data_IF_603573327753
#
_entry.id   IF_603573327753
#
_cell.length_a   1.000
_cell.length_b   1.000
_cell.length_c   1.000
_cell.angle_alpha   90.00
_cell.angle_beta   90.00
_cell.angle_gamma   90.00
#
_symmetry.space_group_name_H-M   'P 1'
#
loop_
_entity.id
_entity.type
_entity.pdbx_description
1 polymer ?
#
# COMPACT_ATOMS: atom_id res chain seq x y z
N UNK A 1 -13.37 48.01 3.48
CA UNK A 1 -13.21 48.08 2.12
C UNK A 1 -12.24 46.97 1.48
N UNK A 2 -12.83 45.73 0.55
CA UNK A 2 -11.65 44.42 0.10
C UNK A 2 -11.04 45.49 -0.90
N UNK A 3 -9.52 45.60 -1.30
CA UNK A 3 -8.67 45.96 -2.02
C UNK A 3 -9.09 45.61 -3.55
N UNK A 4 -8.81 46.82 -4.19
CA UNK A 4 -9.09 46.79 -5.66
C UNK A 4 -7.80 45.86 -5.92
N UNK A 5 -8.77 44.81 -6.53
CA UNK A 5 -8.12 44.16 -7.90
C UNK A 5 -7.81 44.24 -8.61
N UNK A 6 -5.97 44.26 -8.39
CA UNK A 6 -5.24 44.60 -9.90
C UNK A 6 -5.26 43.50 -10.71
N UNK A 7 -5.76 43.57 -11.48
CA UNK A 7 -6.18 42.68 -12.40
C UNK A 7 -4.89 42.14 -13.50
N UNK A 8 -4.16 42.82 -13.80
CA UNK A 8 -2.47 42.39 -14.31
C UNK A 8 -1.74 41.77 -13.46
N UNK A 9 -1.34 42.12 -12.10
CA UNK A 9 -1.02 41.38 -11.12
C UNK A 9 -1.37 40.17 -11.35
N UNK A 10 -2.55 39.47 -10.77
CA UNK A 10 -3.36 38.48 -10.34
C UNK A 10 -3.25 37.64 -12.13
N UNK A 11 -3.40 38.08 -13.18
CA UNK A 11 -3.02 37.06 -13.84
C UNK A 11 -1.55 36.65 -14.43
N UNK A 12 -0.62 37.86 -13.86
CA UNK A 12 0.76 37.58 -14.21
C UNK A 12 1.11 36.18 -12.78
N UNK A 13 0.46 36.42 -11.58
CA UNK A 13 0.71 35.29 -10.54
C UNK A 13 0.07 34.25 -11.15
N UNK A 14 -1.23 33.93 -11.53
CA UNK A 14 -2.01 32.96 -12.25
C UNK A 14 -1.26 32.04 -13.20
N UNK A 15 -0.61 32.79 -13.77
CA UNK A 15 0.02 32.19 -15.34
C UNK A 15 1.62 31.83 -14.93
N UNK A 16 2.20 32.56 -13.84
CA UNK A 16 3.25 31.22 -12.70
C UNK A 16 3.04 30.57 -12.40
N UNK A 17 1.91 30.44 -11.29
CA UNK A 17 1.18 29.20 -10.61
C UNK A 17 1.17 28.31 -11.90
N UNK A 18 0.63 28.37 -12.72
CA UNK A 18 0.52 27.63 -13.87
C UNK A 18 1.81 26.72 -14.39
N UNK A 19 2.57 27.56 -15.19
CA UNK A 19 3.59 27.70 -15.10
C UNK A 19 4.85 26.40 -14.34
N UNK A 20 5.08 26.80 -12.97
CA UNK A 20 5.66 25.92 -12.16
C UNK A 20 4.73 24.50 -12.14
N UNK A 21 3.14 24.71 -12.14
CA UNK A 21 2.69 23.33 -11.63
C UNK A 21 3.26 22.34 -12.92
N UNK A 22 3.41 22.99 -14.21
CA UNK A 22 3.32 22.00 -15.39
C UNK A 22 4.59 21.20 -15.47
N UNK A 23 5.73 22.44 -15.12
CA UNK A 23 7.05 22.22 -14.69
C UNK A 23 6.94 20.90 -14.19
N UNK A 24 6.37 20.70 -12.65
CA UNK A 24 6.41 19.65 -11.56
C UNK A 24 6.14 18.48 -12.35
N UNK A 25 4.79 18.73 -12.91
CA UNK A 25 4.03 17.55 -13.33
C UNK A 25 5.00 16.85 -14.77
N UNK A 26 6.14 17.57 -15.23
CA UNK A 26 6.86 17.40 -16.54
C UNK A 26 8.31 16.74 -15.89
N UNK A 27 8.82 17.11 -14.56
CA UNK A 27 9.70 16.72 -13.90
C UNK A 27 9.01 14.99 -13.55
N UNK A 28 7.76 15.02 -13.11
CA UNK A 28 7.34 14.29 -12.40
C UNK A 28 7.09 12.80 -13.06
N UNK A 29 6.72 13.32 -14.70
CA UNK A 29 6.69 12.31 -15.64
C UNK A 29 7.79 11.91 -16.28
N UNK A 30 9.39 12.60 -16.18
CA UNK A 30 10.52 12.20 -16.70
C UNK A 30 11.03 11.19 -15.61
N UNK A 31 10.64 11.38 -14.20
CA UNK A 31 11.17 10.74 -13.52
C UNK A 31 10.61 8.66 -13.64
N UNK A 32 9.10 9.29 -13.80
CA UNK A 32 8.71 7.71 -13.65
C UNK A 32 8.87 7.19 -15.08
N UNK A 33 8.71 7.84 -16.52
CA UNK A 33 9.34 7.23 -17.39
C UNK A 33 10.94 6.35 -17.93
N UNK A 34 11.36 6.48 -16.89
CA UNK A 34 13.04 6.06 -17.07
C UNK A 34 12.73 4.65 -16.05
N UNK A 35 11.84 4.53 -15.03
CA UNK A 35 11.58 3.28 -14.49
C UNK A 35 11.82 2.20 -14.83
N UNK A 36 11.54 1.72 -16.34
CA UNK A 36 11.01 0.75 -17.06
C UNK A 36 12.65 0.16 -17.39
N UNK A 37 13.33 1.33 -18.15
CA UNK A 37 15.16 1.66 -18.44
C UNK A 37 16.14 0.97 -17.17
N UNK A 38 15.72 1.56 -15.95
CA UNK A 38 16.18 1.22 -14.74
C UNK A 38 16.04 -0.02 -14.43
N UNK A 39 14.93 -0.77 -14.31
CA UNK A 39 14.66 -1.80 -14.16
C UNK A 39 15.72 -2.67 -14.91
N UNK A 40 15.52 -2.30 -16.28
CA UNK A 40 16.28 -3.59 -17.36
C UNK A 40 17.55 -3.68 -16.99
N UNK A 41 18.42 -2.42 -16.79
CA UNK A 41 19.86 -2.38 -16.14
C UNK A 41 19.93 -3.06 -14.79
N UNK A 42 19.39 -2.51 -14.04
CA UNK A 42 19.38 -3.66 -12.29
C UNK A 42 19.73 -4.84 -12.87
N UNK A 43 18.56 -5.42 -13.57
CA UNK A 43 18.52 -6.71 -14.42
C UNK A 43 20.17 -7.05 -14.86
N UNK A 44 20.59 -6.53 -16.00
CA UNK A 44 21.61 -6.85 -16.50
C UNK A 44 22.88 -6.85 -15.81
N UNK A 45 22.89 -5.66 -14.42
CA UNK A 45 24.21 -5.71 -13.32
C UNK A 45 23.79 -6.68 -12.87
N UNK A 46 22.85 -7.48 -12.46
CA UNK A 46 22.40 -8.91 -11.31
C UNK A 46 22.76 -10.05 -12.50
N UNK A 47 22.70 -10.15 -13.37
CA UNK A 47 22.76 -11.22 -14.34
C UNK A 47 24.49 -11.25 -14.84
N UNK A 48 24.98 -10.13 -15.00
CA UNK A 48 26.25 -9.89 -15.44
C UNK A 48 27.26 -9.71 -14.57
N UNK A 49 27.13 -9.46 -13.15
CA UNK A 49 27.56 -9.52 -11.85
C UNK A 49 28.26 -8.05 -12.26
N UNK A 50 28.26 -6.98 -12.54
CA UNK A 50 28.88 -5.90 -12.55
C UNK A 50 29.42 -5.10 -11.30
N UNK A 51 28.70 -5.18 -10.37
CA UNK A 51 29.27 -4.69 -9.34
C UNK A 51 30.25 -5.53 -8.85
N UNK A 52 31.18 -6.60 -9.38
CA UNK A 52 32.19 -6.76 -9.14
C UNK A 52 33.69 -5.82 -9.46
N UNK A 53 33.09 -5.10 -10.23
CA UNK A 53 34.00 -3.99 -10.97
C UNK A 53 34.26 -2.90 -9.77
N UNK A 54 33.35 -2.41 -8.87
CA UNK A 54 33.30 -1.80 -7.86
C UNK A 54 33.89 -2.45 -6.97
N UNK A 55 34.54 -3.72 -6.55
CA UNK A 55 34.72 -4.30 -5.44
C UNK A 55 33.72 -4.54 -4.71
N UNK A 56 32.42 -5.03 -5.24
CA UNK A 56 31.64 -5.19 -3.78
C UNK A 56 30.99 -6.40 -4.03
N UNK A 57 30.71 -7.14 -2.51
CA UNK A 57 30.92 -8.29 -2.40
C UNK A 57 29.35 -9.27 -2.82
N UNK A 58 28.59 -8.44 -3.34
CA UNK A 58 27.06 -9.00 -3.77
C UNK A 58 26.54 -7.78 -4.48
N UNK A 59 25.44 -7.78 -4.81
CA UNK A 59 24.38 -7.39 -5.84
C UNK A 59 23.84 -6.44 -4.58
N UNK A 60 23.22 -7.13 -3.57
CA UNK A 60 22.65 -6.31 -2.40
C UNK A 60 23.28 -5.05 -1.96
N UNK A 61 24.78 -5.17 -1.50
CA UNK A 61 25.84 -4.17 -1.76
C UNK A 61 25.55 -3.19 -2.56
N UNK A 62 25.60 -3.66 -3.74
CA UNK A 62 25.21 -2.60 -4.92
C UNK A 62 24.00 -1.90 -4.70
N UNK A 63 22.95 -2.49 -4.52
CA UNK A 63 21.76 -1.41 -4.35
C UNK A 63 21.42 -0.82 -2.85
N UNK A 64 22.57 -0.83 -2.07
CA UNK A 64 22.68 -0.56 -0.56
C UNK A 64 23.36 0.87 -1.05
N UNK A 65 24.59 0.97 -1.42
CA UNK A 65 25.35 1.94 -1.99
C UNK A 65 24.59 2.93 -3.17
N UNK A 66 23.72 2.31 -4.12
CA UNK A 66 22.96 3.20 -5.18
C UNK A 66 21.96 3.29 -4.78
N UNK A 67 21.02 3.00 -3.94
CA UNK A 67 20.05 3.32 -4.22
C UNK A 67 19.45 2.90 -1.85
N UNK A 68 19.86 3.57 -0.87
CA UNK A 68 20.17 3.43 0.35
C UNK A 68 18.70 3.61 0.90
N UNK A 69 17.89 4.45 -0.12
CA UNK A 69 16.49 4.67 1.07
C UNK A 69 15.56 3.81 -0.05
N UNK A 70 15.73 3.38 -1.05
CA UNK A 70 15.25 2.65 -1.63
C UNK A 70 15.04 1.02 -2.70
N UNK A 71 16.00 0.62 -2.29
CA UNK A 71 16.48 -0.64 -2.17
C UNK A 71 15.33 -1.79 -2.63
N UNK A 72 14.44 -1.13 -2.07
CA UNK A 72 13.21 -2.54 -2.34
C UNK A 72 11.90 -1.91 -3.67
N UNK A 73 12.38 -0.38 -3.76
CA UNK A 73 11.93 0.28 -5.06
C UNK A 73 12.81 -1.07 -6.47
N UNK A 74 14.05 -0.91 -6.13
CA UNK A 74 14.87 -1.50 -7.01
C UNK A 74 14.17 -2.79 -7.62
N UNK A 75 14.04 -3.93 -6.43
CA UNK A 75 13.97 -5.29 -7.01
C UNK A 75 12.14 -4.70 -7.45
N UNK A 76 11.17 -4.04 -7.27
CA UNK A 76 9.78 -3.78 -7.60
C UNK A 76 10.12 -3.71 -9.22
N UNK A 77 11.48 -2.75 -9.93
CA UNK A 77 11.51 -2.24 -11.01
C UNK A 77 11.99 -3.33 -11.92
N UNK A 78 12.87 -4.40 -11.60
CA UNK A 78 13.68 -5.06 -12.26
C UNK A 78 12.25 -5.97 -11.98
N UNK A 79 11.58 -6.44 -11.26
CA UNK A 79 10.28 -7.14 -11.25
C UNK A 79 9.19 -7.17 -12.67
N UNK A 80 9.48 -5.80 -12.94
CA UNK A 80 8.39 -5.22 -13.25
C UNK A 80 8.71 -5.36 -15.37
N UNK A 81 10.41 -5.43 -14.91
CA UNK A 81 11.04 -6.13 -16.54
C UNK A 81 11.11 -7.58 -16.53
N UNK A 82 11.06 -8.08 -15.43
CA UNK A 82 11.22 -9.49 -15.79
C UNK A 82 10.01 -10.40 -16.25
N UNK A 83 8.73 -10.14 -15.45
CA UNK A 83 7.46 -10.81 -15.94
C UNK A 83 6.25 -10.26 -16.37
N UNK A 84 6.37 -8.83 -16.97
CA UNK A 84 6.16 -7.99 -18.00
C UNK A 84 6.12 -7.78 -19.45
N UNK A 85 5.44 -8.77 -20.23
CA UNK A 85 5.70 -8.53 -21.73
C UNK A 85 6.33 -7.21 -22.20
N UNK A 86 7.03 -7.92 -23.30
CA UNK A 86 7.77 -6.78 -23.80
C UNK A 86 6.86 -5.58 -24.73
N UNK A 87 5.81 -6.05 -25.63
CA UNK A 87 5.04 -5.28 -26.30
C UNK A 87 4.27 -3.98 -24.98
N UNK A 88 4.30 -4.65 -24.07
CA UNK A 88 2.72 -3.54 -23.30
C UNK A 88 4.36 -2.43 -22.18
N UNK A 89 5.25 -2.87 -22.24
CA UNK A 89 6.55 -1.63 -21.47
C UNK A 89 6.54 -0.23 -21.82
N UNK A 90 6.46 0.04 -23.58
CA UNK A 90 6.30 0.90 -23.89
C UNK A 90 4.68 2.20 -22.82
N UNK A 91 4.05 1.51 -23.00
CA UNK A 91 2.66 2.04 -22.36
C UNK A 91 2.83 2.04 -20.78
N UNK A 92 3.82 1.47 -19.92
CA UNK A 92 4.11 1.64 -18.60
C UNK A 92 4.28 2.62 -18.32
N UNK A 93 5.23 3.67 -19.36
CA UNK A 93 5.87 4.90 -18.88
C UNK A 93 4.19 6.07 -18.56
N UNK A 94 3.02 5.60 -18.79
CA UNK A 94 1.87 6.52 -18.74
C UNK A 94 1.48 6.17 -17.14
N UNK A 95 1.80 4.83 -16.82
CA UNK A 95 1.07 4.53 -15.45
C UNK A 95 1.79 4.76 -14.24
N UNK A 96 3.26 4.85 -14.49
CA UNK A 96 4.19 4.58 -13.18
C UNK A 96 4.37 3.28 -13.05
N UNK A 97 5.73 3.13 -11.98
CA UNK A 97 6.07 2.28 -11.56
C UNK A 97 5.12 1.60 -10.63
N UNK A 98 4.56 2.47 -9.78
CA UNK A 98 3.55 1.88 -8.43
C UNK A 98 2.22 0.88 -8.91
N UNK A 99 1.54 1.30 -10.41
CA UNK A 99 0.66 0.76 -10.98
C UNK A 99 1.05 -0.56 -11.76
N UNK A 100 2.52 -0.36 -12.33
CA UNK A 100 2.85 -1.52 -13.09
C UNK A 100 3.38 -2.72 -12.07
N UNK A 101 3.66 -2.26 -10.89
CA UNK A 101 4.25 -3.69 -10.19
C UNK A 101 2.83 -4.23 -9.54
N UNK A 102 1.57 -3.64 -9.95
CA UNK A 102 0.40 -4.53 -9.35
C UNK A 102 -0.19 -5.07 -10.27
N UNK A 103 0.60 -4.98 -11.85
CA UNK A 103 -0.05 -5.97 -13.18
C UNK A 103 1.18 -6.98 -12.75
N UNK A 104 2.04 -7.07 -12.39
CA UNK A 104 3.37 -8.01 -12.29
C UNK A 104 2.62 -9.35 -11.40
N UNK A 105 2.01 -8.51 -10.56
CA UNK A 105 0.86 -9.71 -9.58
C UNK A 105 0.30 -10.47 -10.05
N UNK A 106 -0.62 -10.00 -11.46
CA UNK A 106 -1.11 -10.56 -12.12
C UNK A 106 -0.52 -11.59 -13.32
N UNK A 107 0.78 -10.63 -14.08
CA UNK A 107 0.67 -11.11 -15.07
C UNK A 107 1.99 -12.61 -13.81
N UNK A 108 2.72 -12.91 -12.68
CA UNK A 108 3.24 -13.80 -11.94
C UNK A 108 1.91 -14.76 -12.24
N UNK A 109 0.77 -14.84 -11.61
CA UNK A 109 0.06 -15.38 -11.16
C UNK A 109 -0.55 -16.58 -12.75
N UNK A 110 -1.24 -15.63 -13.51
CA UNK A 110 -1.36 -16.10 -15.00
C UNK A 110 -0.34 -17.04 -15.89
N UNK A 111 0.80 -16.63 -15.92
CA UNK A 111 1.83 -16.96 -16.61
C UNK A 111 1.45 -16.42 -18.40
N UNK A 112 1.76 -17.58 -19.39
CA UNK A 112 1.20 -17.28 -20.20
C UNK A 112 0.32 -16.91 -20.80
N UNK A 113 -1.15 -16.98 -19.77
CA UNK A 113 -2.49 -16.50 -20.17
C UNK A 113 -2.69 -15.46 -19.63
N UNK A 114 -1.64 -14.51 -19.95
CA UNK A 114 -1.47 -13.19 -18.83
C UNK A 114 -2.39 -12.31 -19.98
N UNK A 115 -3.42 -11.67 -19.89
CA UNK A 115 -4.05 -10.77 -20.62
C UNK A 115 -3.82 -9.21 -20.87
N UNK A 116 -2.46 -9.03 -21.28
CA UNK A 116 -1.66 -7.89 -20.97
C UNK A 116 -2.85 -6.62 -21.58
N UNK A 117 -3.41 -6.35 -22.65
CA UNK A 117 -4.53 -5.87 -22.97
C UNK A 117 -5.51 -5.58 -22.17
N UNK A 118 -5.71 -5.96 -21.95
CA UNK A 118 -7.49 -5.88 -20.67
C UNK A 118 -6.89 -5.60 -19.48
N UNK A 119 -5.99 -5.49 -18.98
CA UNK A 119 -4.99 -5.38 -17.70
C UNK A 119 -4.44 -4.23 -17.99
N UNK A 120 -3.88 -3.89 -19.15
CA UNK A 120 -3.27 -2.67 -19.07
C UNK A 120 -4.61 -1.46 -19.36
N UNK A 121 -5.62 -1.44 -20.22
CA UNK A 121 -6.50 -0.50 -20.14
C UNK A 121 -7.50 -0.33 -18.71
N UNK A 122 -7.76 -1.49 -17.59
CA UNK A 122 -8.04 -1.54 -16.54
C UNK A 122 -6.93 -0.79 -15.68
N UNK A 123 -5.39 -0.57 -15.71
CA UNK A 123 -4.65 0.11 -15.22
C UNK A 123 -4.72 1.49 -15.72
N UNK A 124 -5.03 1.99 -17.11
CA UNK A 124 -5.09 3.15 -17.48
C UNK A 124 -6.50 3.89 -17.13
N UNK A 125 -7.84 3.10 -16.76
CA UNK A 125 -8.97 3.92 -16.66
C UNK A 125 -9.03 4.03 -14.94
N UNK A 126 -8.97 2.99 -14.62
CA UNK A 126 -9.11 3.34 -12.72
C UNK A 126 -7.65 4.32 -12.04
N UNK A 127 -8.27 5.05 -10.97
CA UNK A 127 -7.14 5.33 -9.77
C UNK A 127 -6.47 4.26 -9.42
N UNK A 128 -5.37 4.29 -8.90
CA UNK A 128 -4.42 3.53 -8.21
C UNK A 128 -5.38 2.55 -7.11
N UNK A 129 -5.84 3.05 -6.47
CA UNK A 129 -5.77 2.64 -5.45
C UNK A 129 -7.84 1.56 -5.45
N UNK A 130 -7.96 2.10 -6.48
CA UNK A 130 -8.97 1.33 -6.93
C UNK A 130 -8.57 0.18 -7.71
N UNK A 131 -7.94 0.51 -8.92
CA UNK A 131 -7.02 -0.17 -9.50
C UNK A 131 -5.74 -1.78 -8.44
N UNK A 132 -5.78 -1.50 -7.23
CA UNK A 132 -4.94 -1.96 -6.44
C UNK A 132 -6.38 -2.98 -5.87
N UNK A 133 -7.27 -2.23 -5.69
CA UNK A 133 -8.41 -3.56 -5.20
C UNK A 133 -9.02 -4.40 -6.24
N UNK A 134 -9.17 -4.12 -7.53
CA UNK A 134 -9.03 -4.85 -8.41
C UNK A 134 -8.51 -6.09 -8.84
N UNK A 135 -7.03 -5.87 -8.61
CA UNK A 135 -6.30 -6.70 -8.68
C UNK A 135 -6.13 -7.68 -7.39
N UNK A 136 -6.36 -7.21 -6.34
CA UNK A 136 -6.33 -7.94 -4.96
C UNK A 136 -7.88 -8.65 -5.04
N UNK A 137 -9.09 -8.30 -6.10
CA UNK A 137 -10.44 -8.84 -6.05
C UNK A 137 -9.98 -9.92 -6.85
N UNK A 138 -9.14 -9.67 -8.10
CA UNK A 138 -8.76 -11.08 -8.67
C UNK A 138 -7.76 -11.99 -8.67
N UNK A 139 -7.04 -11.05 -7.57
CA UNK A 139 -6.03 -12.39 -6.81
C UNK A 139 -6.37 -13.63 -6.04
N UNK A 140 -7.24 -12.94 -5.29
CA UNK A 140 -7.65 -13.78 -3.84
C UNK A 140 -9.09 -13.86 -4.50
N UNK A 141 -10.09 -13.54 -5.17
CA UNK A 141 -11.23 -13.90 -5.24
C UNK A 141 -12.45 -13.42 -4.32
N UNK A 142 -11.78 -12.43 -3.58
CA UNK A 142 -12.32 -11.66 -2.51
C UNK A 142 -12.12 -9.97 -2.72
N UNK A 143 -13.48 -9.19 -2.34
CA UNK A 143 -13.10 -8.02 -2.53
C UNK A 143 -12.56 -7.68 -0.75
N UNK A 144 -11.59 -6.53 -1.10
CA UNK A 144 -10.80 -6.28 -0.33
C UNK A 144 -11.33 -5.31 0.10
N UNK A 145 -11.24 -5.22 1.41
CA UNK A 145 -12.16 -4.01 2.63
C UNK A 145 -11.17 -2.65 2.32
N UNK A 146 -11.99 -1.71 2.21
CA UNK A 146 -10.80 -0.57 2.01
C UNK A 146 -10.28 -0.27 3.02
N UNK A 147 -9.02 0.50 3.03
CA UNK A 147 -7.99 0.35 4.12
C UNK A 147 -8.09 2.14 3.85
N UNK A 148 -7.85 2.81 5.37
CA UNK A 148 -7.92 4.43 5.79
C UNK A 148 -6.85 4.26 6.16
N UNK A 149 -5.92 5.36 6.10
CA UNK A 149 -4.89 5.91 7.12
C UNK A 149 -5.12 6.55 7.83
N UNK A 150 -5.02 6.50 9.22
CA UNK A 150 -4.89 7.24 10.21
C UNK A 150 -3.34 7.99 11.02
N UNK A 151 -3.32 8.40 11.18
CA UNK A 151 -2.22 9.66 11.95
C UNK A 151 -2.21 9.81 12.84
N UNK A 152 -1.45 9.54 13.74
CA UNK A 152 -1.61 10.09 15.20
C UNK A 152 -0.33 10.43 15.15
N UNK A 153 -0.06 11.61 15.93
CA UNK A 153 1.15 12.34 16.60
C UNK A 153 1.42 11.97 17.79
N UNK A 154 2.54 11.05 18.31
CA UNK A 154 2.69 10.91 19.64
C UNK A 154 3.87 11.31 19.90
N UNK A 155 4.37 11.59 21.54
CA UNK A 155 5.85 12.26 21.92
C UNK A 155 6.31 11.02 21.67
N UNK A 156 7.72 10.84 22.07
CA UNK A 156 8.73 10.14 21.91
C UNK A 156 8.91 9.41 22.84
N UNK A 157 7.94 9.72 23.99
CA UNK A 157 7.81 8.44 25.08
C UNK A 157 6.50 7.68 25.23
N UNK A 158 5.97 8.07 24.37
CA UNK A 158 4.68 7.38 24.43
C UNK A 158 5.26 5.90 23.31
N UNK A 159 5.37 6.48 22.18
CA UNK A 159 5.76 5.53 21.09
C UNK A 159 6.00 3.93 21.64
N UNK A 160 7.29 3.60 22.92
CA UNK A 160 7.41 2.45 23.18
C UNK A 160 6.17 1.41 23.96
N UNK A 161 5.29 2.06 24.61
CA UNK A 161 4.42 1.85 24.96
C UNK A 161 3.52 1.66 24.17
N UNK A 162 3.06 2.56 22.93
CA UNK A 162 2.27 1.63 21.63
C UNK A 162 2.77 0.40 21.15
N UNK A 163 3.88 0.63 20.85
CA UNK A 163 4.94 -0.50 20.33
C UNK A 163 4.42 -1.79 20.86
N UNK A 164 4.82 -1.67 22.17
CA UNK A 164 4.66 -2.98 22.86
C UNK A 164 3.42 -3.22 22.86
N UNK A 165 2.48 -2.86 23.10
CA UNK A 165 0.93 -3.11 23.19
C UNK A 165 0.68 -4.01 22.02
N UNK A 166 0.87 -3.19 20.60
CA UNK A 166 0.68 -3.99 19.19
C UNK A 166 1.74 -5.38 19.10
N UNK A 167 3.21 -5.56 19.43
CA UNK A 167 3.49 -6.32 19.58
C UNK A 167 3.09 -7.59 20.60
N UNK A 168 2.83 -7.59 21.83
CA UNK A 168 1.91 -8.29 22.48
C UNK A 168 0.39 -7.90 22.05
N UNK A 169 0.00 -7.39 21.31
CA UNK A 169 -1.34 -8.36 20.79
C UNK A 169 -1.19 -8.96 19.63
N UNK A 170 0.10 -9.23 18.94
CA UNK A 170 0.71 -9.77 17.79
C UNK A 170 1.03 -11.21 18.06
N UNK A 171 1.80 -11.24 19.28
CA UNK A 171 1.88 -12.68 20.11
C UNK A 171 0.77 -13.49 20.67
N UNK A 172 -0.52 -12.80 20.86
CA UNK A 172 -1.58 -13.48 21.41
C UNK A 172 -2.55 -13.74 20.02
N UNK A 173 -2.24 -12.50 19.08
CA UNK A 173 -3.08 -13.58 18.00
C UNK A 173 -2.52 -14.20 16.81
N UNK A 174 -0.87 -14.85 16.92
CA UNK A 174 -0.18 -14.88 15.81
C UNK A 174 0.77 -13.95 15.44
N UNK A 175 1.84 -14.51 15.30
CA UNK A 175 3.12 -13.02 14.86
C UNK A 175 3.01 -12.88 13.46
N UNK A 176 2.39 -12.99 12.63
CA UNK A 176 1.81 -12.44 10.97
C UNK A 176 0.78 -11.57 11.10
N UNK A 177 0.45 -11.17 12.10
CA UNK A 177 -0.99 -10.29 11.97
C UNK A 177 -0.51 -8.63 11.32
N UNK A 178 -1.14 -8.42 10.66
CA UNK A 178 -1.19 -6.36 10.40
C UNK A 178 -1.31 -6.12 11.90
N UNK A 179 -0.05 -4.85 11.76
CA UNK A 179 0.01 -3.96 12.83
C UNK A 179 -1.82 -3.18 13.10
N UNK A 180 -2.72 -2.74 11.77
CA UNK A 180 -3.79 -2.39 11.97
C UNK A 180 -4.71 -3.30 12.77
N UNK A 181 -4.59 -4.81 12.14
CA UNK A 181 -5.41 -5.55 13.04
C UNK A 181 -5.09 -5.88 14.42
N UNK A 182 -3.65 -5.92 15.08
CA UNK A 182 -3.37 -6.13 16.49
C UNK A 182 -3.62 -4.75 17.33
N UNK A 183 -4.17 -3.44 16.39
CA UNK A 183 -4.43 -2.32 17.46
C UNK A 183 -6.04 -2.43 17.19
N UNK A 184 -6.45 -2.96 16.45
CA UNK A 184 -8.32 -2.50 16.52
C UNK A 184 -8.57 -3.75 17.64
N UNK A 185 -7.51 -5.08 18.04
CA UNK A 185 -7.92 -6.11 18.81
C UNK A 185 -7.71 -4.99 20.35
N UNK A 186 -6.68 -4.27 20.42
CA UNK A 186 -6.07 -3.58 21.49
C UNK A 186 -7.69 -2.74 22.03
N UNK A 187 -7.79 -2.19 20.57
CA UNK A 187 -9.24 -1.35 21.19
C UNK A 187 -10.37 -1.64 21.52
N UNK A 188 -10.74 -2.92 21.29
CA UNK A 188 -11.81 -3.87 20.44
C UNK A 188 -12.05 -4.16 22.94
N UNK A 189 -10.68 -4.64 22.77
CA UNK A 189 -10.57 -5.15 24.42
C UNK A 189 -10.54 -4.08 25.49
N UNK A 190 -10.38 -2.77 24.93
CA UNK A 190 -10.36 -1.71 26.09
C UNK A 190 -12.00 -0.93 25.83
N UNK A 191 -12.33 -1.43 24.64
CA UNK A 191 -14.01 -1.08 24.51
C UNK A 191 -14.63 -1.73 25.60
N UNK A 192 -14.69 -3.48 25.27
CA UNK A 192 -15.59 -4.08 25.78
C UNK A 192 -15.20 -4.27 27.38
N UNK A 193 -13.63 -3.60 27.91
CA UNK A 193 -13.48 -3.15 29.23
C UNK A 193 -13.81 -2.05 30.19
N UNK A 194 -14.30 -1.62 29.43
CA UNK A 194 -14.82 0.41 29.71
C UNK A 194 -16.05 0.43 29.92
N UNK A 195 -16.58 0.68 30.85
CA UNK A 195 -18.42 1.06 31.55
C UNK A 195 -18.60 2.24 30.43
N UNK A 196 -19.09 1.77 29.57
CA UNK A 196 -19.79 3.00 28.50
C UNK A 196 -20.90 3.53 28.45
N UNK A 197 -20.76 4.61 29.56
CA UNK A 197 -21.99 4.99 29.94
C UNK A 197 -22.07 6.45 29.00
N UNK A 198 -21.45 6.35 27.53
CA UNK A 198 -21.87 7.04 26.99
C UNK A 198 -21.26 6.88 25.88
N UNK A 199 -21.05 5.55 25.29
CA UNK A 199 -20.42 4.68 23.75
C UNK A 199 -21.78 4.71 23.19
N UNK A 200 -21.27 4.75 21.38
CA UNK A 200 -22.21 3.93 20.67
C UNK A 200 -22.62 2.85 21.09
N UNK A 201 -23.85 2.14 21.27
CA UNK A 201 -23.65 0.61 21.17
C UNK A 201 -23.35 -0.13 20.05
N UNK A 202 -23.33 0.55 18.65
CA UNK A 202 -22.81 0.20 17.76
C UNK A 202 -21.67 0.17 17.66
N UNK A 203 -20.53 0.71 18.19
CA UNK A 203 -18.86 0.05 18.11
C UNK A 203 -19.09 -0.36 19.17
N UNK A 204 -19.89 -0.89 20.60
CA UNK A 204 -19.79 -1.97 21.13
C UNK A 204 -19.99 -3.67 20.83
N UNK A 205 -21.31 -3.26 20.07
CA UNK A 205 -22.03 -4.59 18.93
C UNK A 205 -20.85 -5.10 18.14
N UNK A 206 -20.12 -4.04 17.38
CA UNK A 206 -18.80 -4.40 16.30
C UNK A 206 -17.77 -5.32 16.71
N UNK A 207 -17.23 -4.14 18.05
CA UNK A 207 -16.08 -4.89 18.91
C UNK A 207 -16.57 -6.70 19.35
N UNK A 208 -18.03 -6.71 19.85
CA UNK A 208 -18.38 -7.85 20.41
C UNK A 208 -18.10 -8.88 19.23
N UNK A 209 -18.46 -8.51 17.72
CA UNK A 209 -18.58 -9.62 16.43
C UNK A 209 -17.59 -10.12 16.40
N UNK A 210 -16.23 -9.26 16.56
CA UNK A 210 -14.70 -8.95 16.34
C UNK A 210 -14.13 -10.09 17.52
N UNK A 211 -14.48 -9.60 18.21
CA UNK A 211 -14.39 -11.06 19.57
C UNK A 211 -14.49 -12.34 19.41
N UNK A 212 -16.12 -12.51 18.93
CA UNK A 212 -16.55 -13.73 18.60
C UNK A 212 -16.02 -14.17 17.53
N UNK A 213 -15.86 -13.87 16.52
CA UNK A 213 -14.79 -14.44 15.35
C UNK A 213 -13.74 -15.30 15.88
N UNK A 214 -12.71 -14.74 16.93
CA UNK A 214 -11.66 -15.13 17.88
C UNK A 214 -11.61 -16.60 18.34
N UNK A 215 -13.07 -16.96 18.92
CA UNK A 215 -13.15 -18.26 19.36
C UNK A 215 -13.49 -19.23 18.55
N UNK A 216 -12.85 -20.68 18.80
CA UNK A 216 -13.26 -21.67 18.08
C UNK A 216 -14.39 -21.74 18.30
N UNK A 217 -15.05 -23.35 16.94
CA UNK A 217 -16.07 -23.23 16.84
C UNK A 217 -16.69 -23.63 17.39
N UNK A 218 -16.10 -24.78 18.44
CA UNK A 218 -17.34 -25.15 19.67
C UNK A 218 -17.76 -23.92 20.95
N UNK A 219 -17.12 -23.23 21.23
CA UNK A 219 -17.47 -22.35 22.45
C UNK A 219 -18.36 -20.98 21.17
N UNK A 220 -18.09 -20.45 19.84
CA UNK A 220 -19.04 -20.21 19.26
C UNK A 220 -20.42 -20.36 19.14
N UNK A 221 -20.59 -21.59 19.05
CA UNK A 221 -21.73 -22.45 19.00
C UNK A 221 -22.65 -22.28 20.26
N UNK A 222 -21.88 -22.42 21.64
CA UNK A 222 -22.23 -22.47 23.14
C UNK A 222 -22.52 -20.76 23.52
N UNK A 223 -21.67 -20.11 23.26
CA UNK A 223 -22.43 -18.37 23.11
C UNK A 223 -23.44 -18.00 22.46
N UNK A 224 -23.79 -18.61 20.70
CA UNK A 224 -25.35 -18.31 20.77
C UNK A 224 -26.34 -18.93 21.11
N UNK A 225 -26.28 -20.36 21.61
CA UNK A 225 -27.20 -21.18 22.19
C UNK A 225 -27.59 -20.39 23.38
N UNK A 226 -26.41 -19.75 24.64
CA UNK A 226 -26.63 -19.18 25.71
C UNK A 226 -27.59 -18.15 25.47
N UNK A 227 -26.82 -16.85 24.33
CA UNK A 227 -27.70 -15.78 23.65
C UNK A 227 -29.11 -16.50 23.51
N UNK A 228 -29.36 -17.46 22.34
CA UNK A 228 -31.07 -17.76 22.53
C UNK A 228 -31.32 -18.14 23.42
N UNK A 229 -31.07 -18.59 24.49
CA UNK A 229 -31.66 -18.57 25.67
C UNK A 229 -32.37 -17.74 26.56
N UNK A 230 -31.30 -16.32 26.55
CA UNK A 230 -31.20 -15.60 27.34
C UNK A 230 -32.55 -14.47 26.77
N UNK A 231 -32.29 -14.34 25.08
CA UNK A 231 -33.58 -13.11 24.54
C UNK A 231 -35.10 -13.72 24.62
#
# INVERSE_FOLDING_TARGET
>A
MPPKLNRRRALFVLAKIDQILAWEREVDNQRDTRFVELGRYLCEVRAGQYWRLENLSSFDDFLERRFPQSRRKAYYLMSIHEHLPKPIRKDLKQLGWSKAIELVKVARRDGQRFESATWLHKAQSLPKEQFKAEVERELTGRESEPSELIYFKVYKSQAPVIEQAIDTAALMLGSDKARGYCLEMICADFLAGAHLEGGSPKVLLLSMMRLFRLLPAALRQEFLQQISEAA
#
